data_IF_899886304129
#
_entry.id   IF_899886304129
#
_cell.length_a   1.000
_cell.length_b   1.000
_cell.length_c   1.000
_cell.angle_alpha   90.00
_cell.angle_beta   90.00
_cell.angle_gamma   90.00
#
_symmetry.space_group_name_H-M   'P 1'
#
loop_
_entity.id
_entity.type
_entity.pdbx_description
1 polymer ?
#
# COMPACT_ATOMS: atom_id res chain seq x y z
N UNK A 1 -12.28 1.62 13.56
CA UNK A 1 -11.34 1.90 12.17
C UNK A 1 -12.48 2.60 10.98
N UNK A 2 -13.29 1.39 11.06
CA UNK A 2 -13.92 1.49 9.78
C UNK A 2 -15.22 2.47 9.51
N UNK A 3 -15.44 3.44 9.47
CA UNK A 3 -16.31 4.52 9.39
C UNK A 3 -15.54 5.58 8.91
N UNK A 4 -14.27 6.26 9.42
CA UNK A 4 -13.91 6.84 8.71
C UNK A 4 -12.80 6.98 6.82
N UNK A 5 -12.77 5.45 6.72
CA UNK A 5 -11.99 5.41 5.27
C UNK A 5 -12.76 5.26 4.33
N UNK A 6 -14.63 5.00 4.79
CA UNK A 6 -15.48 4.84 3.67
C UNK A 6 -15.36 5.74 2.64
N UNK A 7 -15.29 7.28 2.96
CA UNK A 7 -15.30 8.82 2.06
C UNK A 7 -13.82 9.04 1.70
N UNK A 8 -13.09 8.61 2.02
CA UNK A 8 -11.54 9.00 2.32
C UNK A 8 -11.49 9.41 0.81
N UNK A 9 -10.52 10.36 0.37
CA UNK A 9 -9.90 10.19 -1.10
C UNK A 9 -8.98 8.82 -0.95
N UNK A 10 -8.32 8.66 -1.87
CA UNK A 10 -6.97 8.00 -1.95
C UNK A 10 -5.87 8.47 -1.62
N UNK A 11 -5.29 9.59 -1.71
CA UNK A 11 -4.48 10.78 -0.79
C UNK A 11 -4.49 10.82 0.49
N UNK A 12 -5.75 10.81 1.04
CA UNK A 12 -5.81 10.56 2.53
C UNK A 12 -5.70 9.05 2.93
N UNK A 13 -6.25 8.19 2.60
CA UNK A 13 -5.87 6.62 2.13
C UNK A 13 -4.35 6.61 2.79
N UNK A 14 -3.83 7.10 1.61
CA UNK A 14 -2.39 6.88 1.72
C UNK A 14 -1.78 7.33 2.87
N UNK A 15 -2.34 8.96 2.92
CA UNK A 15 -1.59 9.45 4.45
C UNK A 15 -1.98 8.71 6.03
N UNK A 16 -3.26 7.98 6.16
CA UNK A 16 -3.37 6.65 7.09
C UNK A 16 -2.69 6.16 6.91
N UNK A 17 -2.76 5.39 5.83
CA UNK A 17 -2.03 3.77 5.71
C UNK A 17 -0.43 4.39 6.22
N UNK A 18 0.25 5.35 5.80
CA UNK A 18 1.61 5.34 5.89
C UNK A 18 1.90 6.64 7.66
N UNK A 19 0.91 6.52 8.20
CA UNK A 19 0.49 7.10 9.66
C UNK A 19 0.67 5.94 10.73
N UNK A 20 -0.05 4.88 10.07
CA UNK A 20 -0.40 3.44 10.63
C UNK A 20 0.97 2.87 10.79
N UNK A 21 1.77 2.57 9.74
CA UNK A 21 2.95 2.02 9.62
C UNK A 21 4.10 2.94 10.47
N UNK A 22 4.20 3.93 10.30
CA UNK A 22 5.01 5.05 10.89
C UNK A 22 5.29 4.73 12.74
N UNK A 23 4.05 3.99 13.16
CA UNK A 23 3.76 4.36 14.72
C UNK A 23 3.93 2.81 14.95
N UNK A 24 3.31 1.57 14.02
CA UNK A 24 3.60 0.23 13.92
C UNK A 24 5.47 0.16 14.28
N UNK A 25 5.96 0.76 13.33
CA UNK A 25 7.44 0.78 13.05
C UNK A 25 8.22 1.32 14.41
N UNK A 26 7.44 2.34 14.65
CA UNK A 26 8.20 2.98 16.15
C UNK A 26 7.93 2.39 17.23
N UNK A 27 6.60 1.98 17.90
CA UNK A 27 6.49 1.48 18.92
C UNK A 27 6.66 -0.39 19.16
N UNK A 28 7.43 -0.74 17.73
CA UNK A 28 7.87 -2.08 18.14
C UNK A 28 9.53 -1.66 17.56
N UNK A 29 10.30 -0.74 17.90
CA UNK A 29 11.88 -0.82 17.88
C UNK A 29 12.03 -0.94 16.30
N UNK A 30 11.24 -0.48 15.15
CA UNK A 30 11.79 -1.12 13.57
C UNK A 30 11.61 -2.84 13.61
N UNK A 31 11.36 -3.43 14.67
CA UNK A 31 10.76 -4.70 14.16
C UNK A 31 9.38 -5.19 13.76
N UNK A 32 8.41 -4.05 13.76
CA UNK A 32 7.26 -4.76 12.79
C UNK A 32 7.64 -5.01 11.18
N UNK A 33 7.50 -6.00 10.60
CA UNK A 33 7.13 -5.72 9.18
C UNK A 33 5.71 -6.36 8.68
N UNK A 34 5.36 -6.46 7.64
CA UNK A 34 4.16 -6.91 6.97
C UNK A 34 4.30 -8.37 6.97
N UNK A 35 3.00 -9.13 8.07
CA UNK A 35 3.30 -10.49 7.55
C UNK A 35 2.59 -11.21 6.35
N UNK A 36 1.96 -10.97 5.36
CA UNK A 36 1.68 -11.00 4.55
C UNK A 36 2.62 -11.14 3.67
N UNK A 37 3.58 -10.26 3.63
CA UNK A 37 5.42 -10.29 2.47
C UNK A 37 5.61 -11.35 3.51
N UNK A 38 5.70 -11.36 4.65
CA UNK A 38 6.65 -12.63 5.43
C UNK A 38 6.44 -14.15 5.11
N UNK A 39 5.07 -14.13 4.71
CA UNK A 39 4.52 -15.54 4.01
C UNK A 39 4.84 -15.58 2.74
N UNK A 40 4.93 -14.17 1.83
CA UNK A 40 5.30 -14.41 0.76
C UNK A 40 6.36 -14.99 0.29
N UNK A 41 7.37 -14.17 0.97
CA UNK A 41 8.83 -15.21 0.92
C UNK A 41 9.52 -16.20 1.15
N UNK A 42 8.60 -16.67 1.90
CA UNK A 42 9.23 -17.96 2.62
C UNK A 42 8.71 -18.93 1.77
N UNK A 43 9.36 -20.03 1.91
CA UNK A 43 8.90 -21.45 1.33
C UNK A 43 8.12 -22.19 2.23
N UNK A 44 6.71 -22.51 1.92
CA UNK A 44 5.74 -23.36 2.75
C UNK A 44 5.35 -24.31 2.06
N UNK A 45 6.51 -25.32 2.39
CA UNK A 45 6.17 -26.80 1.85
C UNK A 45 5.67 -27.56 2.10
N UNK A 46 5.00 -27.38 3.98
CA UNK A 46 3.98 -28.42 4.68
C UNK A 46 2.83 -27.79 4.35
N UNK A 47 2.78 -26.48 3.76
CA UNK A 47 1.50 -25.57 3.52
C UNK A 47 1.25 -25.00 2.18
N UNK A 48 1.00 -25.28 1.03
CA UNK A 48 1.29 -24.51 -0.08
C UNK A 48 0.04 -23.91 -0.57
N UNK A 49 -0.94 -23.71 0.52
CA UNK A 49 -2.51 -23.28 0.78
C UNK A 49 -2.34 -21.56 1.41
N UNK A 50 -0.98 -21.43 1.89
CA UNK A 50 -0.71 -20.04 2.22
C UNK A 50 -0.33 -19.32 0.84
N UNK A 51 0.34 -19.89 -0.15
CA UNK A 51 0.62 -18.61 -1.30
C UNK A 51 -0.83 -18.37 -1.69
N UNK A 52 -1.96 -18.99 -1.89
CA UNK A 52 -3.27 -18.76 -2.55
C UNK A 52 -3.97 -17.64 -1.80
N UNK A 53 -3.96 -18.07 -0.27
CA UNK A 53 -4.52 -16.85 0.87
C UNK A 53 -3.20 -15.66 0.64
N UNK A 54 -2.32 -15.45 0.60
CA UNK A 54 -1.68 -14.11 0.34
C UNK A 54 -1.58 -13.62 -0.94
N UNK A 55 -2.02 -14.35 -2.21
CA UNK A 55 -2.57 -13.77 -3.39
C UNK A 55 -3.55 -13.52 -3.24
N UNK A 56 -4.47 -13.74 -2.47
CA UNK A 56 -6.07 -13.78 -2.39
C UNK A 56 -6.05 -12.15 -1.82
N UNK A 57 -5.23 -11.96 -0.40
CA UNK A 57 -5.03 -11.02 0.56
C UNK A 57 -4.25 -9.63 -0.60
N UNK A 58 -3.48 -9.73 -1.23
CA UNK A 58 -2.79 -8.84 -2.33
C UNK A 58 -3.67 -8.30 -3.21
N UNK A 59 -4.54 -9.06 -3.78
CA UNK A 59 -5.58 -8.88 -4.31
C UNK A 59 -6.59 -8.02 -4.31
N UNK A 60 -7.56 -8.40 -2.97
CA UNK A 60 -7.84 -7.45 -2.04
C UNK A 60 -7.67 -6.14 -1.89
N UNK A 61 -6.42 -6.01 -1.62
CA UNK A 61 -5.46 -4.68 -1.42
C UNK A 61 -6.00 -3.99 -2.31
N UNK A 62 -5.38 -4.77 -3.39
CA UNK A 62 -5.31 -4.27 -4.66
C UNK A 62 -6.70 -3.49 -5.59
N UNK A 63 -7.47 -4.38 -5.07
CA UNK A 63 -8.94 -4.23 -5.69
C UNK A 63 -9.79 -2.70 -5.21
N UNK A 64 -9.20 -2.80 -3.59
CA UNK A 64 -9.92 -1.80 -3.11
C UNK A 64 -9.01 -0.46 -3.29
N UNK A 65 -7.91 -0.25 -3.56
CA UNK A 65 -7.32 0.83 -4.02
C UNK A 65 -7.79 1.18 -5.55
N UNK A 66 -7.57 0.09 -6.36
CA UNK A 66 -7.95 0.55 -7.83
C UNK A 66 -9.90 0.69 -7.58
N UNK A 67 -10.67 0.51 -6.65
CA UNK A 67 -12.20 1.09 -6.60
C UNK A 67 -12.02 2.28 -5.94
N UNK A 68 -10.95 3.07 -5.57
CA UNK A 68 -11.24 4.33 -4.81
C UNK A 68 -10.56 5.25 -5.78
N UNK A 69 -9.30 4.76 -6.53
CA UNK A 69 -8.79 5.56 -7.78
C UNK A 69 -9.97 5.76 -8.97
N UNK A 70 -10.55 4.21 -9.23
CA UNK A 70 -11.90 4.66 -9.94
C UNK A 70 -12.81 5.49 -9.60
N UNK A 71 -13.10 5.41 -8.41
CA UNK A 71 -14.44 6.47 -8.23
C UNK A 71 -14.25 7.92 -8.32
N UNK A 72 -12.54 8.05 -8.15
CA UNK A 72 -12.13 9.60 -8.18
C UNK A 72 -11.92 9.94 -10.20
N UNK A 73 -11.86 8.93 -10.86
CA UNK A 73 -11.90 9.04 -11.81
C UNK A 73 -10.51 8.62 -12.97
N UNK A 74 -9.92 8.10 -12.24
CA UNK A 74 -8.82 7.21 -13.01
C UNK A 74 -9.44 6.16 -13.73
N UNK A 75 -8.83 5.89 -14.80
CA UNK A 75 -9.15 4.72 -15.99
C UNK A 75 -8.89 3.50 -15.42
N UNK A 76 -9.35 2.71 -15.65
CA UNK A 76 -9.68 1.51 -14.60
C UNK A 76 -7.81 0.82 -15.13
N UNK A 77 -7.21 0.70 -16.25
CA UNK A 77 -5.97 0.42 -16.90
C UNK A 77 -4.99 0.95 -15.60
N UNK A 78 -5.06 2.14 -15.46
CA UNK A 78 -4.15 3.37 -14.38
C UNK A 78 -4.58 2.54 -13.06
N UNK A 79 -5.61 2.78 -12.21
CA UNK A 79 -5.85 2.46 -11.75
C UNK A 79 -5.51 0.81 -11.13
N UNK A 80 -5.55 -0.10 -11.43
CA UNK A 80 -5.20 -1.63 -11.55
C UNK A 80 -3.36 -1.34 -11.45
N UNK A 81 -2.63 -0.46 -12.32
CA UNK A 81 -1.11 -0.06 -12.51
C UNK A 81 -0.81 0.50 -11.13
N UNK A 82 -1.66 1.32 -11.19
CA UNK A 82 -0.88 2.22 -9.90
C UNK A 82 -1.12 1.46 -8.69
N UNK A 83 -2.46 0.92 -8.18
CA UNK A 83 -2.84 0.24 -6.58
C UNK A 83 -1.81 -1.05 -6.68
N UNK A 84 -0.97 -1.47 -7.70
CA UNK A 84 0.11 -2.80 -7.67
C UNK A 84 1.28 -1.55 -7.33
N UNK A 85 1.81 -0.95 -7.72
CA UNK A 85 2.94 0.06 -7.19
C UNK A 85 2.50 0.68 -6.03
N UNK A 86 1.54 1.34 -5.82
CA UNK A 86 1.14 1.75 -4.41
C UNK A 86 1.53 0.49 -3.11
N UNK A 87 1.29 -0.77 -3.29
CA UNK A 87 1.28 -2.18 -2.27
C UNK A 87 3.17 -2.05 -2.34
N UNK A 88 3.44 -2.44 -3.86
CA UNK A 88 5.24 -2.74 -3.70
C UNK A 88 5.99 -1.97 -3.40
N UNK A 89 5.68 0.00 -3.15
CA UNK A 89 6.29 0.76 -2.45
C UNK A 89 6.09 0.71 -1.03
N UNK A 90 5.12 0.70 -1.16
CA UNK A 90 4.96 0.42 0.81
C UNK A 90 5.56 -0.54 0.91
N UNK A 91 5.28 -1.73 1.00
CA UNK A 91 5.78 -2.83 1.50
C UNK A 91 7.58 -2.81 1.39
N UNK A 92 8.18 -2.69 0.38
CA UNK A 92 9.67 -2.08 -0.42
C UNK A 92 10.05 -1.08 0.83
N UNK A 93 9.33 0.13 1.06
CA UNK A 93 9.66 1.39 2.05
C UNK A 93 9.55 0.72 3.92
N UNK A 94 8.54 -0.03 3.98
CA UNK A 94 8.08 -1.16 5.25
C UNK A 94 10.28 -1.68 5.76
N UNK A 95 10.46 -2.57 4.95
CA UNK A 95 11.60 -3.63 4.95
C UNK A 95 12.93 -2.86 4.73
N UNK A 96 12.99 -1.39 4.43
CA UNK A 96 14.35 -0.42 4.42
C UNK A 96 13.86 0.22 5.67
N UNK A 97 12.82 0.73 6.10
CA UNK A 97 12.96 1.47 7.28
C UNK A 97 12.72 0.47 8.37
N UNK A 98 13.02 -1.14 8.33
CA UNK A 98 13.73 -1.99 9.45
C UNK A 98 15.12 -1.99 9.09
N UNK A 99 15.51 -2.06 8.08
CA UNK A 99 16.86 -2.17 7.93
C UNK A 99 17.47 -0.77 8.34
N UNK A 100 17.08 0.50 7.77
CA UNK A 100 17.80 1.51 8.32
C UNK A 100 17.55 2.23 9.82
N UNK A 101 16.59 1.19 10.73
CA UNK A 101 16.07 1.72 11.97
C UNK A 101 15.06 3.13 11.56
N UNK A 102 14.57 3.53 10.77
CA UNK A 102 14.18 5.06 10.48
C UNK A 102 12.91 4.69 9.50
N UNK A 103 12.34 5.64 9.97
CA UNK A 103 10.90 6.41 9.44
C UNK A 103 11.45 6.91 7.92
N UNK A 104 12.41 6.98 7.68
CA UNK A 104 12.52 8.21 6.50
C UNK A 104 11.95 7.71 5.40
N UNK A 105 12.43 6.51 4.75
CA UNK A 105 12.08 5.85 3.94
C UNK A 105 10.59 5.51 3.35
N UNK A 106 9.89 5.34 4.49
CA UNK A 106 8.60 5.21 4.09
C UNK A 106 7.58 7.19 4.22
N UNK A 107 8.56 7.49 4.51
CA UNK A 107 7.95 9.52 4.34
C UNK A 107 8.88 9.67 2.63
N UNK A 108 9.91 9.13 2.10
CA UNK A 108 10.06 9.65 0.80
C UNK A 108 9.52 8.68 -0.49
N UNK A 109 8.97 7.46 -0.35
CA UNK A 109 8.04 6.96 -0.76
C UNK A 109 6.36 7.33 -0.81
N UNK A 110 6.27 8.03 0.18
CA UNK A 110 5.19 8.35 0.15
C UNK A 110 4.74 9.63 -0.54
N UNK A 111 6.13 10.42 -0.53
CA UNK A 111 6.07 11.37 -1.26
C UNK A 111 5.85 11.33 -2.43
N UNK A 112 6.56 10.51 -3.46
CA UNK A 112 6.67 10.34 -4.34
C UNK A 112 5.15 9.83 -4.86
N UNK A 113 4.73 8.24 -4.11
CA UNK A 113 3.42 8.34 -4.23
C UNK A 113 2.11 9.00 -4.46
N UNK A 114 2.43 10.17 -3.53
CA UNK A 114 1.77 11.49 -3.53
C UNK A 114 1.31 11.60 -4.51
N UNK A 115 2.40 12.34 -5.67
CA UNK A 115 2.96 12.77 -6.70
C UNK A 115 2.06 12.44 -7.70
N UNK A 116 2.49 10.68 -8.10
CA UNK A 116 1.81 10.11 -9.09
C UNK A 116 0.33 9.71 -8.89
N UNK A 117 -0.17 9.56 -7.58
CA UNK A 117 -1.76 9.69 -7.40
C UNK A 117 -2.23 11.11 -8.34
N UNK A 118 -1.70 12.14 -7.90
CA UNK A 118 -2.41 13.61 -8.44
C UNK A 118 -2.16 13.45 -9.69
N UNK A 119 -0.94 13.26 -10.31
CA UNK A 119 -1.12 13.61 -11.91
C UNK A 119 -1.78 12.05 -12.41
N UNK A 120 -2.14 11.16 -11.72
CA UNK A 120 -3.48 10.50 -12.20
C UNK A 120 -5.03 11.03 -12.22
N UNK A 121 -5.16 11.93 -11.28
CA UNK A 121 -6.50 12.70 -11.05
C UNK A 121 -6.37 13.46 -12.32
N UNK A 122 -5.17 14.53 -12.05
CA UNK A 122 -5.59 15.47 -13.35
C UNK A 122 -5.75 15.10 -14.63
N UNK A 123 -5.27 14.26 -15.40
CA UNK A 123 -5.53 13.14 -16.07
C UNK A 123 -6.64 13.02 -16.39
N UNK A 124 -7.65 12.58 -15.58
CA UNK A 124 -9.39 12.20 -15.39
C UNK A 124 -9.76 13.86 -15.72
N UNK A 125 -9.72 14.58 -14.83
CA UNK A 125 -10.02 15.71 -14.93
C UNK A 125 -9.98 16.86 -16.69
N UNK A 126 -9.52 16.33 -17.62
CA UNK A 126 -9.24 16.52 -18.87
C UNK A 126 -9.94 15.80 -19.94
N UNK A 127 -10.20 14.85 -19.31
CA UNK A 127 -11.27 13.63 -20.49
C UNK A 127 -13.13 14.39 -20.38
#
# INVERSE_FOLDING_TARGET
MSALAADADVVTMLHIFLGLWRQMLSDTEFRAGCPIVAVAVEVHDEAPELTDTVSEVFTEWRETLATTLRAEGVSATRAASLSTLMIAAVEGAVVLCQADRSTQPLDEVGAELEVLIRAALEVSTAN
#
